data_IF_061822758233
#
_entry.id   IF_061822758233
#
_cell.length_a   1.000
_cell.length_b   1.000
_cell.length_c   1.000
_cell.angle_alpha   90.00
_cell.angle_beta   90.00
_cell.angle_gamma   90.00
#
_symmetry.space_group_name_H-M   'P 1'
#
loop_
_entity.id
_entity.type
_entity.pdbx_description
1 polymer ?
#
# COMPACT_ATOMS: atom_id res chain seq x y z
N UNK A 1 -2.38 -27.07 10.14
CA UNK A 1 -2.29 -26.76 9.29
C UNK A 1 -3.73 -26.07 8.46
N UNK A 2 -4.42 -25.15 8.52
CA UNK A 2 -5.72 -24.41 9.27
C UNK A 2 -6.39 -24.56 8.01
N UNK A 3 -5.76 -24.12 6.59
CA UNK A 3 -6.89 -23.99 5.44
C UNK A 3 -6.50 -25.76 5.17
N UNK A 4 -5.56 -26.44 5.33
CA UNK A 4 -5.62 -27.76 4.51
C UNK A 4 -6.46 -28.49 5.11
N UNK A 5 -6.34 -28.09 5.65
CA UNK A 5 -7.47 -29.20 7.18
C UNK A 5 -8.99 -29.04 6.83
N UNK A 6 -9.05 -27.97 6.18
CA UNK A 6 -10.52 -27.19 6.39
C UNK A 6 -11.14 -27.80 4.66
N UNK A 7 -10.35 -27.73 3.24
CA UNK A 7 -10.41 -27.71 2.57
C UNK A 7 -10.18 -29.25 1.88
N UNK A 8 -11.27 -29.58 0.79
CA UNK A 8 -10.73 -30.77 -0.13
C UNK A 8 -9.65 -30.50 -1.39
N UNK A 9 -9.09 -31.55 -1.78
CA UNK A 9 -8.34 -31.44 -2.60
C UNK A 9 -9.12 -30.85 -3.97
N UNK A 10 -8.75 -30.30 -4.67
CA UNK A 10 -9.17 -29.39 -5.78
C UNK A 10 -10.07 -28.33 -5.62
N UNK A 11 -10.35 -27.93 -4.11
CA UNK A 11 -11.50 -26.89 -3.87
C UNK A 11 -10.90 -25.90 -3.92
N UNK A 12 -11.24 -24.48 -5.02
CA UNK A 12 -11.04 -23.24 -4.80
C UNK A 12 -10.97 -22.31 -3.50
N UNK A 13 -9.92 -22.03 -3.15
CA UNK A 13 -9.98 -20.62 -1.92
C UNK A 13 -10.77 -19.63 -2.49
N UNK A 14 -11.68 -19.30 -1.70
CA UNK A 14 -12.61 -18.29 -1.64
C UNK A 14 -12.23 -16.89 -0.60
N UNK A 15 -12.24 -15.97 -0.61
CA UNK A 15 -11.88 -14.80 -0.24
C UNK A 15 -12.23 -14.77 1.36
N UNK A 16 -13.12 -15.27 2.01
CA UNK A 16 -13.37 -15.92 3.23
C UNK A 16 -12.55 -16.58 3.83
N UNK A 17 -11.83 -17.66 3.19
CA UNK A 17 -10.14 -18.36 3.17
C UNK A 17 -9.41 -17.89 3.63
N UNK A 18 -9.08 -16.90 2.41
CA UNK A 18 -7.49 -15.93 2.74
C UNK A 18 -7.69 -15.10 4.06
N UNK A 19 -8.95 -14.36 4.23
CA UNK A 19 -8.85 -13.44 5.45
C UNK A 19 -9.21 -14.36 6.74
N UNK A 20 -9.84 -15.21 6.92
CA UNK A 20 -9.97 -15.98 8.14
C UNK A 20 -8.81 -16.78 8.93
N UNK A 21 -8.60 -17.85 7.47
CA UNK A 21 -7.57 -19.27 7.72
C UNK A 21 -6.60 -18.75 7.09
N UNK A 22 -5.89 -18.21 6.37
CA UNK A 22 -4.63 -17.92 6.20
C UNK A 22 -4.02 -16.83 6.93
N UNK A 23 -4.05 -16.63 8.03
CA UNK A 23 -3.65 -15.48 8.85
C UNK A 23 -2.08 -14.92 8.72
N UNK A 24 -1.87 -15.87 9.13
CA UNK A 24 0.00 -16.79 8.73
C UNK A 24 0.85 -15.88 7.07
N UNK A 25 -0.13 -16.60 5.96
CA UNK A 25 0.64 -16.85 5.27
C UNK A 25 0.43 -15.24 4.20
N UNK A 26 -1.15 -14.32 5.54
CA UNK A 26 -1.22 -12.85 4.61
C UNK A 26 -0.24 -12.04 5.19
N UNK A 27 0.25 -12.75 6.54
CA UNK A 27 1.36 -11.86 7.48
C UNK A 27 2.73 -11.63 6.56
N UNK A 28 2.76 -12.98 6.17
CA UNK A 28 4.28 -13.22 5.65
C UNK A 28 4.13 -12.58 4.24
N UNK A 29 2.85 -12.18 3.51
CA UNK A 29 2.71 -11.49 2.38
C UNK A 29 3.04 -10.18 2.43
N UNK A 30 2.22 -9.71 3.48
CA UNK A 30 2.60 -7.71 4.01
C UNK A 30 4.00 -7.75 4.52
N UNK A 31 4.72 -8.33 5.33
CA UNK A 31 5.56 -7.89 5.21
C UNK A 31 6.83 -8.39 4.14
N UNK A 32 6.73 -9.14 3.39
CA UNK A 32 7.30 -9.22 2.10
C UNK A 32 7.19 -7.99 1.03
N UNK A 33 5.95 -7.55 0.97
CA UNK A 33 5.22 -6.01 0.76
C UNK A 33 5.96 -4.68 1.28
N UNK A 34 6.06 -4.89 2.48
CA UNK A 34 6.73 -3.89 3.20
C UNK A 34 8.36 -3.45 2.79
N UNK A 35 8.55 -4.84 2.79
CA UNK A 35 10.46 -5.02 2.64
C UNK A 35 10.81 -4.54 0.93
N UNK A 36 10.09 -5.33 0.45
CA UNK A 36 10.62 -5.33 -1.19
C UNK A 36 9.10 -5.12 -2.10
N UNK A 37 8.41 -3.91 -2.20
CA UNK A 37 7.22 -3.71 -2.62
C UNK A 37 7.65 -4.13 -4.13
N UNK A 38 6.84 -4.32 -5.20
CA UNK A 38 7.22 -4.54 -6.29
C UNK A 38 6.76 -3.15 -7.02
N UNK A 39 6.75 -1.60 -6.57
CA UNK A 39 6.71 -0.65 -7.25
C UNK A 39 7.89 0.05 -6.08
N UNK A 40 9.12 0.05 -6.49
CA UNK A 40 10.01 0.87 -5.66
C UNK A 40 9.39 2.48 -5.42
N UNK A 41 9.28 2.90 -6.14
CA UNK A 41 8.35 4.38 -5.83
C UNK A 41 6.65 4.25 -5.67
N UNK A 42 6.25 4.82 -5.00
CA UNK A 42 4.62 4.97 -4.71
C UNK A 42 4.16 5.28 -5.97
N UNK A 43 2.40 5.68 -5.91
CA UNK A 43 2.20 6.36 -7.05
C UNK A 43 1.81 8.09 -6.44
N UNK A 44 2.10 8.54 -7.96
CA UNK A 44 1.86 9.96 -7.51
C UNK A 44 0.38 10.10 -7.44
N UNK A 45 -0.14 11.54 -6.32
CA UNK A 45 -1.69 11.46 -6.45
C UNK A 45 -1.04 13.17 -6.41
N UNK A 46 -2.50 13.64 -7.11
CA UNK A 46 -2.15 15.32 -7.04
C UNK A 46 -3.39 15.79 -6.26
N UNK A 47 -3.55 17.12 -5.57
CA UNK A 47 -4.14 17.77 -4.96
C UNK A 47 -5.44 18.05 -5.16
N UNK A 48 -6.41 18.04 -4.73
CA UNK A 48 -7.82 18.82 -5.93
C UNK A 48 -7.97 20.13 -5.01
N UNK A 49 -7.66 20.08 -3.61
CA UNK A 49 -7.88 21.08 -3.13
C UNK A 49 -6.67 21.64 -1.84
N UNK A 50 -6.60 22.97 -1.53
CA UNK A 50 -5.34 23.13 -0.10
C UNK A 50 -6.08 22.37 1.01
N UNK A 51 -4.95 21.65 1.22
CA UNK A 51 -5.54 20.78 2.57
C UNK A 51 -4.04 20.50 3.82
N UNK A 52 -4.44 20.68 4.65
CA UNK A 52 -3.02 20.42 5.74
C UNK A 52 -3.09 18.86 6.14
N UNK A 53 -1.69 18.47 6.05
CA UNK A 53 -1.34 16.86 6.76
C UNK A 53 -0.19 17.58 7.81
N UNK A 54 -0.63 17.29 8.64
CA UNK A 54 0.47 17.63 10.25
C UNK A 54 0.52 19.32 10.11
N UNK A 55 1.47 19.86 9.94
CA UNK A 55 1.77 21.21 10.31
C UNK A 55 2.02 21.54 8.98
N UNK A 56 2.33 20.96 7.56
CA UNK A 56 2.12 21.33 6.32
C UNK A 56 0.78 22.02 5.36
N UNK A 57 1.17 22.90 5.07
CA UNK A 57 0.09 23.52 4.29
C UNK A 57 0.05 22.49 2.59
N UNK A 58 -0.37 21.46 2.23
CA UNK A 58 -0.88 21.27 0.75
C UNK A 58 -1.09 21.82 -0.20
N UNK A 59 -0.53 22.83 -1.12
CA UNK A 59 -1.50 23.43 -1.98
C UNK A 59 -2.33 22.62 -3.15
N UNK A 60 -3.42 22.90 -3.63
CA UNK A 60 -4.32 21.90 -5.09
C UNK A 60 -3.13 22.93 -5.99
N UNK A 61 -2.85 22.28 -7.25
CA UNK A 61 -2.87 22.25 -8.38
C UNK A 61 -2.94 24.03 -8.75
N UNK A 62 -2.22 25.01 -8.63
CA UNK A 62 -2.20 25.92 -9.45
C UNK A 62 -2.31 26.18 -10.94
N UNK A 63 -3.07 26.72 -12.15
CA UNK A 63 -2.54 26.54 -13.12
C UNK A 63 -1.43 26.92 -14.05
N UNK A 64 0.08 27.35 -13.11
CA UNK A 64 0.90 28.02 -13.41
C UNK A 64 2.09 26.88 -12.67
N UNK A 65 1.47 25.80 -12.95
CA UNK A 65 2.37 24.87 -13.45
C UNK A 65 4.07 24.68 -12.72
N UNK A 66 3.96 24.79 -11.33
CA UNK A 66 5.31 24.73 -10.66
C UNK A 66 5.32 23.39 -8.92
N UNK A 67 4.16 23.51 -8.79
CA UNK A 67 3.79 22.21 -7.70
C UNK A 67 3.85 21.02 -7.54
N UNK A 68 4.08 20.29 -8.19
CA UNK A 68 4.39 18.89 -7.95
C UNK A 68 5.12 18.32 -6.95
N UNK A 69 4.05 18.01 -5.64
CA UNK A 69 4.37 17.43 -4.42
C UNK A 69 4.96 15.97 -5.34
N UNK A 70 6.48 16.12 -5.07
CA UNK A 70 7.44 14.65 -5.28
C UNK A 70 7.79 14.30 -3.89
N UNK A 71 6.18 13.61 -3.25
CA UNK A 71 6.17 12.81 -2.41
C UNK A 71 7.79 11.15 -2.44
N UNK A 72 8.25 11.20 -3.36
CA UNK A 72 9.25 10.92 -3.36
C UNK A 72 10.81 11.51 -2.38
N UNK A 73 10.51 12.28 -2.17
CA UNK A 73 11.53 13.01 -1.83
C UNK A 73 11.66 13.17 0.08
N UNK A 74 9.87 12.90 0.67
CA UNK A 74 10.10 12.50 2.07
C UNK A 74 10.42 10.76 2.27
N UNK A 75 10.53 9.93 1.69
CA UNK A 75 10.43 8.40 1.79
C UNK A 75 12.29 8.01 1.78
N UNK A 76 12.89 9.03 1.17
CA UNK A 76 14.54 8.34 1.59
C UNK A 76 15.45 9.29 2.39
N UNK A 77 15.85 8.95 3.47
CA UNK A 77 17.17 8.38 3.21
C UNK A 77 16.99 7.05 4.34
N UNK A 78 16.42 6.15 4.51
CA UNK A 78 16.60 4.00 5.31
C UNK A 78 16.18 3.61 4.19
N UNK A 79 17.15 3.33 2.95
CA UNK A 79 17.53 2.07 2.88
C UNK A 79 19.15 2.43 2.38
#
# INVERSE_FOLDING_TARGET
MEISNSKKEGELLSWNDINKRMKYSWSVASEVLRLDPPSPAGDFREALTDFKIDNFLIPSKRLDGKYTLEISTIIHPYI
#
